data_IF_246786360793
#
_entry.id   IF_246786360793
#
_cell.length_a   1.000
_cell.length_b   1.000
_cell.length_c   1.000
_cell.angle_alpha   90.00
_cell.angle_beta   90.00
_cell.angle_gamma   90.00
#
_symmetry.space_group_name_H-M   'P 1'
#
loop_
_entity.id
_entity.type
_entity.pdbx_description
1 polymer ?
#
# COMPACT_ATOMS: atom_id res chain seq x y z
N UNK A 1 37.02 -33.82 34.61
CA UNK A 1 36.83 -33.66 33.75
C UNK A 1 35.21 -33.46 33.24
N UNK A 2 34.26 -32.73 33.64
CA UNK A 2 32.73 -32.58 33.92
C UNK A 2 32.49 -30.85 34.08
N UNK A 3 33.54 -30.17 33.96
CA UNK A 3 32.89 -28.74 34.33
C UNK A 3 33.61 -27.91 32.97
N UNK A 4 32.99 -28.29 31.63
CA UNK A 4 33.77 -27.90 30.26
C UNK A 4 31.73 -27.94 29.51
N UNK A 5 30.94 -28.55 29.90
CA UNK A 5 30.04 -28.05 28.92
C UNK A 5 28.74 -27.36 29.54
N UNK A 6 29.07 -26.23 29.46
CA UNK A 6 27.95 -25.04 29.89
C UNK A 6 28.31 -23.76 29.62
N UNK A 7 28.65 -23.43 28.67
CA UNK A 7 29.17 -21.86 27.29
C UNK A 7 28.59 -22.05 26.91
N UNK A 8 28.02 -22.94 26.11
CA UNK A 8 27.53 -23.07 24.69
C UNK A 8 26.01 -23.35 24.09
N UNK A 9 25.24 -22.82 25.41
CA UNK A 9 23.58 -22.62 25.16
C UNK A 9 23.53 -21.07 25.57
N UNK A 10 23.71 -20.18 24.53
CA UNK A 10 24.16 -18.66 25.12
C UNK A 10 24.61 -17.90 23.83
N UNK A 11 24.29 -18.62 22.45
CA UNK A 11 24.68 -17.75 21.35
C UNK A 11 23.69 -18.33 20.37
N UNK A 12 22.08 -18.75 20.49
CA UNK A 12 21.46 -18.68 19.84
C UNK A 12 19.96 -18.40 19.98
N UNK A 13 20.14 -16.60 20.14
CA UNK A 13 18.34 -15.62 20.77
C UNK A 13 18.98 -14.65 20.30
N UNK A 14 19.98 -14.60 18.97
CA UNK A 14 20.20 -12.85 18.14
C UNK A 14 19.49 -13.38 16.65
N UNK A 15 18.62 -14.66 16.56
CA UNK A 15 17.78 -14.09 15.57
C UNK A 15 17.17 -13.48 15.39
N UNK A 16 17.73 -12.17 14.67
CA UNK A 16 17.01 -10.80 14.49
C UNK A 16 15.73 -10.72 13.50
N UNK A 17 14.78 -11.11 14.45
CA UNK A 17 13.46 -11.21 13.96
C UNK A 17 12.90 -9.67 13.69
N UNK A 18 12.40 -9.54 12.22
CA UNK A 18 12.47 -8.08 11.82
C UNK A 18 11.34 -7.56 12.15
N UNK A 19 11.22 -7.02 13.74
CA UNK A 19 10.16 -6.91 14.18
C UNK A 19 9.22 -5.78 13.49
N UNK A 20 8.46 -5.59 12.79
CA UNK A 20 7.34 -4.20 12.61
C UNK A 20 7.05 -4.30 13.48
N UNK A 21 6.41 -2.73 14.01
CA UNK A 21 5.57 -2.29 15.04
C UNK A 21 4.47 -1.74 14.53
N UNK A 22 3.29 -2.50 14.74
CA UNK A 22 2.26 -1.74 14.98
C UNK A 22 1.64 -1.31 16.05
N UNK A 23 1.63 -0.33 16.55
CA UNK A 23 1.42 -0.09 17.77
C UNK A 23 0.43 1.28 18.15
N UNK A 24 -0.63 1.35 18.50
CA UNK A 24 -1.64 2.30 18.13
C UNK A 24 -2.01 3.30 17.29
N UNK A 25 -2.32 2.03 16.09
CA UNK A 25 -1.96 2.56 14.48
C UNK A 25 -1.44 3.55 14.10
N UNK A 26 0.13 3.24 14.59
CA UNK A 26 1.25 3.62 14.09
C UNK A 26 2.11 2.51 14.05
N UNK A 27 2.08 2.13 12.35
CA UNK A 27 2.97 1.50 11.30
C UNK A 27 4.33 2.61 11.52
N UNK A 28 5.42 1.30 11.50
CA UNK A 28 7.01 1.67 11.26
C UNK A 28 7.32 0.32 10.72
N UNK A 29 7.92 0.86 9.73
CA UNK A 29 9.28 -0.22 9.11
C UNK A 29 10.20 -0.28 9.93
N UNK A 30 10.62 -1.31 10.07
CA UNK A 30 11.89 -2.13 11.04
C UNK A 30 13.07 -2.05 10.10
N UNK A 31 12.95 -1.93 8.73
CA UNK A 31 14.47 -2.12 7.74
C UNK A 31 14.06 -1.00 6.60
N UNK A 32 15.07 -0.52 6.85
CA UNK A 32 15.21 0.52 5.31
C UNK A 32 14.52 -0.56 4.07
N UNK A 33 13.49 0.46 3.57
CA UNK A 33 13.33 2.13 3.54
C UNK A 33 12.52 2.24 4.95
N UNK A 34 12.92 2.97 5.79
CA UNK A 34 12.28 3.69 6.64
C UNK A 34 10.47 4.67 6.42
N UNK A 35 9.72 3.73 7.34
CA UNK A 35 8.30 4.23 6.88
C UNK A 35 7.91 4.25 8.18
N UNK A 36 7.17 6.00 8.70
CA UNK A 36 6.67 5.77 9.81
C UNK A 36 5.22 6.62 9.33
N UNK A 37 3.89 5.81 9.49
CA UNK A 37 2.81 6.87 8.97
C UNK A 37 1.94 6.55 10.53
N UNK A 38 0.88 7.06 10.36
CA UNK A 38 0.15 7.27 11.53
C UNK A 38 -1.23 6.88 10.41
N UNK A 39 -1.86 5.72 10.98
CA UNK A 39 -3.37 5.09 10.29
C UNK A 39 -4.56 5.83 10.95
N UNK A 40 -5.81 6.53 10.61
CA UNK A 40 -6.79 7.01 11.46
C UNK A 40 -7.10 6.04 12.29
N UNK A 41 -7.82 6.31 13.49
CA UNK A 41 -8.66 5.41 14.58
C UNK A 41 -9.45 4.63 14.34
N UNK A 42 -9.91 5.08 13.04
CA UNK A 42 -11.15 4.21 12.70
C UNK A 42 -11.05 2.98 11.95
N UNK A 43 -9.54 3.33 11.68
CA UNK A 43 -9.22 1.70 10.97
C UNK A 43 -8.40 0.98 12.27
N UNK A 44 -8.51 -0.20 11.69
CA UNK A 44 -7.61 -1.14 12.59
C UNK A 44 -6.95 -2.21 11.61
N UNK A 45 -5.63 -2.29 11.90
CA UNK A 45 -5.07 -3.72 11.32
C UNK A 45 -5.62 -5.12 11.49
N UNK A 46 -5.69 -5.08 9.55
CA UNK A 46 -6.43 -6.91 9.45
C UNK A 46 -5.22 -7.50 9.48
N UNK A 47 -4.02 -7.68 8.69
CA UNK A 47 -3.22 -8.56 8.26
C UNK A 47 -1.90 -8.02 7.38
N UNK A 48 -1.04 -8.76 7.49
CA UNK A 48 0.21 -9.07 6.46
C UNK A 48 0.27 -9.82 5.68
N UNK A 49 0.55 -9.51 4.12
CA UNK A 49 0.74 -10.34 3.46
C UNK A 49 1.76 -10.36 2.74
N UNK A 50 3.14 -11.20 2.32
CA UNK A 50 4.09 -11.22 1.95
C UNK A 50 4.10 -12.28 0.40
N UNK A 51 4.47 -11.76 -0.99
CA UNK A 51 4.34 -12.89 -1.67
C UNK A 51 5.36 -12.22 -2.61
N UNK A 52 5.67 -13.15 -3.41
CA UNK A 52 6.81 -12.39 -4.93
C UNK A 52 6.28 -12.74 -6.22
N UNK A 53 6.70 -11.74 -6.72
CA UNK A 53 6.36 -11.64 -8.54
C UNK A 53 7.20 -11.48 -9.19
N UNK A 54 7.22 -12.00 -10.78
CA UNK A 54 8.27 -12.19 -11.79
C UNK A 54 7.24 -11.03 -13.36
N UNK A 55 8.27 -9.91 -13.18
CA UNK A 55 7.61 -8.95 -14.07
C UNK A 55 8.88 -8.83 -15.24
N UNK A 56 8.20 -9.13 -16.59
CA UNK A 56 9.33 -9.16 -17.79
C UNK A 56 9.76 -7.60 -17.51
N UNK A 57 11.30 -7.20 -17.56
CA UNK A 57 11.66 -5.83 -17.68
C UNK A 57 11.34 -5.05 -18.83
N UNK A 58 11.33 -3.61 -18.67
CA UNK A 58 11.08 -2.42 -19.90
C UNK A 58 11.65 -3.17 -21.42
N UNK A 59 13.03 -3.72 -20.84
CA UNK A 59 13.32 -3.98 -22.35
C UNK A 59 13.71 -5.96 -22.96
N UNK A 60 12.77 -6.01 -22.07
CA UNK A 60 12.50 -7.67 -22.14
C UNK A 60 13.73 -8.56 -22.34
N UNK A 61 14.51 -8.24 -21.83
CA UNK A 61 15.72 -9.13 -21.48
C UNK A 61 15.56 -10.23 -20.81
N UNK A 62 15.30 -10.10 -18.79
CA UNK A 62 15.28 -10.43 -18.43
C UNK A 62 13.58 -10.12 -17.53
N UNK A 63 13.62 -11.39 -16.42
CA UNK A 63 12.48 -11.39 -15.54
C UNK A 63 12.75 -10.64 -14.26
N UNK A 64 12.21 -9.50 -14.05
CA UNK A 64 12.67 -9.27 -12.19
C UNK A 64 11.67 -9.36 -11.25
N UNK A 65 12.59 -10.37 -10.17
CA UNK A 65 11.46 -10.48 -9.11
C UNK A 65 11.01 -9.38 -8.24
N UNK A 66 9.91 -9.13 -7.71
CA UNK A 66 9.24 -8.39 -6.24
C UNK A 66 8.95 -8.89 -5.70
N UNK A 67 10.10 -8.83 -4.76
CA UNK A 67 9.42 -9.01 -3.27
C UNK A 67 8.34 -7.96 -2.46
N UNK A 68 7.72 -8.37 -2.51
CA UNK A 68 6.33 -7.67 -2.07
C UNK A 68 5.74 -7.99 -0.53
N UNK A 69 6.01 -6.73 0.40
CA UNK A 69 4.86 -7.25 1.71
C UNK A 69 3.96 -5.70 1.68
N UNK A 70 2.60 -6.46 2.49
CA UNK A 70 1.45 -5.58 2.14
C UNK A 70 0.59 -5.33 3.65
N UNK A 71 0.81 -4.56 4.00
CA UNK A 71 -0.23 -4.09 5.43
C UNK A 71 -1.44 -3.36 5.30
N UNK A 72 -2.29 -4.08 5.71
CA UNK A 72 -4.07 -3.57 5.26
C UNK A 72 -4.63 -3.24 6.89
N UNK A 73 -5.09 -2.25 6.43
CA UNK A 73 -6.11 -1.53 7.03
C UNK A 73 -7.61 -1.34 7.42
N UNK A 74 -8.28 -1.50 8.26
CA UNK A 74 -9.79 -1.75 7.44
C UNK A 74 -10.60 -1.63 8.53
N UNK A 75 -11.82 -0.69 8.21
CA UNK A 75 -12.78 -0.17 9.29
C UNK A 75 -13.24 -0.91 10.44
N UNK A 76 -12.99 -0.27 11.34
CA UNK A 76 -13.08 -1.01 12.74
C UNK A 76 -14.22 -1.51 12.88
N UNK A 77 -15.80 -1.33 12.12
CA UNK A 77 -16.83 -1.99 12.34
C UNK A 77 -17.02 -3.11 11.38
N UNK A 78 -15.73 -3.45 10.57
CA UNK A 78 -15.92 -4.28 9.38
C UNK A 78 -15.33 -5.77 10.49
N UNK A 79 -15.85 -6.61 10.43
CA UNK A 79 -15.78 -8.00 11.05
C UNK A 79 -15.36 -9.32 9.44
N UNK A 80 -16.16 -9.25 8.68
CA UNK A 80 -16.01 -9.90 7.68
C UNK A 80 -16.60 -9.17 6.65
N UNK A 81 -16.46 -9.95 5.33
CA UNK A 81 -17.46 -9.19 4.09
C UNK A 81 -16.68 -8.30 3.57
N UNK A 82 -17.77 -7.24 2.70
CA UNK A 82 -17.40 -5.88 1.81
C UNK A 82 -16.59 -5.02 2.93
N UNK A 83 -15.19 -4.45 2.41
CA UNK A 83 -14.43 -3.80 2.91
C UNK A 83 -15.06 -2.64 1.78
N UNK A 84 -15.78 -1.51 2.67
CA UNK A 84 -15.84 -0.31 1.39
C UNK A 84 -15.07 0.68 1.65
N UNK A 85 -14.00 0.53 2.69
CA UNK A 85 -12.68 1.53 2.26
C UNK A 85 -11.39 0.84 3.11
N UNK A 86 -9.98 1.46 2.99
CA UNK A 86 -8.82 0.47 3.23
C UNK A 86 -8.05 1.64 2.91
N UNK A 87 -6.80 1.47 3.98
CA UNK A 87 -5.84 2.11 4.19
C UNK A 87 -4.57 0.74 3.82
N UNK A 88 -3.80 0.57 2.66
CA UNK A 88 -2.63 -0.55 2.83
C UNK A 88 -1.37 0.32 2.44
N UNK A 89 -0.27 -0.21 2.96
CA UNK A 89 0.91 -0.16 2.97
C UNK A 89 1.26 -1.39 2.35
N UNK A 90 2.42 -0.68 1.22
CA UNK A 90 3.15 -1.64 0.47
C UNK A 90 4.77 -1.37 0.09
N UNK A 91 5.35 -2.25 0.39
CA UNK A 91 7.24 -2.33 0.25
C UNK A 91 7.25 -3.25 -0.93
N UNK A 92 7.59 -3.16 -1.72
CA UNK A 92 7.99 -3.68 -2.76
C UNK A 92 9.70 -3.73 -2.79
N UNK A 93 10.43 -4.78 -3.06
CA UNK A 93 11.94 -4.81 -3.14
C UNK A 93 12.45 -5.32 -4.54
N UNK A 94 12.79 -4.72 -5.42
CA UNK A 94 12.75 -5.20 -6.61
C UNK A 94 14.41 -5.71 -6.97
N UNK A 95 14.11 -6.73 -7.91
CA UNK A 95 16.39 -7.32 -8.03
C UNK A 95 16.92 -6.32 -8.24
N UNK A 96 16.63 -5.36 -9.08
CA UNK A 96 17.37 -4.83 -10.43
C UNK A 96 16.72 -3.28 -10.94
N UNK A 97 17.26 -2.18 -11.10
CA UNK A 97 17.25 -0.79 -11.30
C UNK A 97 16.33 -0.74 -12.48
N UNK A 98 15.16 -0.10 -12.21
CA UNK A 98 13.68 0.51 -12.75
C UNK A 98 13.71 2.05 -12.90
N UNK A 99 13.83 2.58 -13.77
CA UNK A 99 13.57 4.05 -14.95
C UNK A 99 12.29 3.94 -15.10
N UNK A 100 10.87 4.09 -14.21
CA UNK A 100 9.92 4.94 -14.53
C UNK A 100 9.62 5.57 -13.55
N UNK A 101 8.70 6.60 -14.02
CA UNK A 101 7.90 7.48 -12.94
C UNK A 101 7.00 6.10 -12.30
N UNK A 102 6.62 6.09 -11.12
CA UNK A 102 5.46 5.73 -10.28
C UNK A 102 3.96 5.77 -10.66
N UNK A 103 3.67 7.19 -10.92
CA UNK A 103 2.70 7.81 -11.49
C UNK A 103 2.69 7.72 -13.15
N UNK A 104 3.14 7.13 -13.82
CA UNK A 104 3.07 7.35 -15.20
C UNK A 104 2.12 6.87 -16.10
N UNK A 105 0.73 6.04 -15.81
CA UNK A 105 -0.45 5.91 -16.48
C UNK A 105 -1.18 7.25 -16.80
N UNK A 106 -1.83 7.49 -17.98
CA UNK A 106 -3.20 8.45 -17.62
C UNK A 106 -4.27 8.08 -17.26
N UNK A 107 -4.46 6.85 -16.00
CA UNK A 107 -5.46 6.83 -15.97
C UNK A 107 -5.63 7.57 -14.35
N UNK A 108 -4.42 8.63 -13.75
CA UNK A 108 -4.52 9.00 -12.79
C UNK A 108 -5.35 10.78 -12.76
N UNK A 109 -6.47 11.18 -12.32
CA UNK A 109 -7.11 12.01 -12.08
C UNK A 109 -6.75 13.27 -11.92
N UNK A 110 -5.81 13.15 -10.25
CA UNK A 110 -5.22 14.28 -10.04
C UNK A 110 -3.25 13.81 -9.93
N UNK A 111 -2.29 14.20 -9.83
CA UNK A 111 -1.13 14.21 -9.57
C UNK A 111 -0.35 15.49 -8.67
N UNK A 112 0.19 14.92 -7.61
CA UNK A 112 1.17 16.23 -7.09
C UNK A 112 1.61 15.49 -6.35
N UNK A 113 2.75 16.41 -5.46
CA UNK A 113 4.15 16.17 -4.97
C UNK A 113 3.74 16.49 -3.63
N UNK A 114 3.98 15.26 -2.54
CA UNK A 114 3.76 15.53 -1.07
C UNK A 114 5.42 16.00 -0.43
N UNK A 115 5.84 16.56 -0.11
CA UNK A 115 7.11 17.26 0.59
C UNK A 115 7.14 17.22 1.57
N UNK A 116 8.23 16.18 2.40
CA UNK A 116 8.08 15.67 3.93
C UNK A 116 9.62 15.72 4.02
N UNK A 117 10.14 16.96 4.55
CA UNK A 117 11.54 17.38 4.98
C UNK A 117 12.36 17.04 3.40
N UNK A 118 13.55 16.25 3.32
CA UNK A 118 14.21 15.71 2.35
C UNK A 118 13.22 14.85 1.40
N UNK A 119 12.40 14.32 2.11
CA UNK A 119 11.49 13.08 1.17
C UNK A 119 10.90 13.74 -0.22
N UNK A 120 10.39 13.02 -0.76
CA UNK A 120 9.29 13.13 -1.70
C UNK A 120 8.20 12.02 -2.01
N UNK A 121 6.84 12.56 -2.02
CA UNK A 121 6.33 10.95 -2.38
C UNK A 121 5.50 11.62 -4.20
N UNK A 122 5.73 11.15 -5.12
CA UNK A 122 4.66 11.66 -6.16
C UNK A 122 3.24 11.14 -5.84
N UNK A 123 1.97 11.84 -5.03
CA UNK A 123 0.97 11.23 -4.89
C UNK A 123 -0.48 11.96 -6.31
N UNK A 124 -1.19 11.04 -6.07
CA UNK A 124 -2.16 11.12 -7.05
C UNK A 124 -3.47 10.08 -6.76
N UNK A 125 -4.76 10.42 -7.12
CA UNK A 125 -5.91 9.73 -7.44
C UNK A 125 -6.14 9.03 -8.54
N UNK A 126 -6.78 8.23 -8.79
CA UNK A 126 -7.34 6.98 -9.60
C UNK A 126 -8.04 6.60 -9.52
N UNK A 127 -8.93 5.81 -10.42
CA UNK A 127 -10.20 4.92 -10.40
C UNK A 127 -9.72 3.33 -11.11
N UNK A 128 -9.77 2.23 -10.05
CA UNK A 128 -9.29 1.40 -10.01
C UNK A 128 -10.39 0.17 -9.93
N UNK A 129 -10.36 -1.04 -11.52
CA UNK A 129 -11.06 -2.04 -10.93
C UNK A 129 -10.57 -3.19 -10.67
N UNK A 130 -10.92 -3.46 -8.82
CA UNK A 130 -9.67 -4.97 -8.34
C UNK A 130 -9.85 -5.59 -9.50
N UNK A 131 -9.12 -6.65 -9.35
CA UNK A 131 -9.44 -8.19 -9.73
C UNK A 131 -8.53 -9.32 -9.07
N UNK A 132 -9.76 -9.82 -8.43
CA UNK A 132 -9.38 -10.82 -7.29
C UNK A 132 -8.53 -12.04 -8.09
N UNK A 133 -8.78 -12.35 -9.18
CA UNK A 133 -7.50 -13.01 -9.76
C UNK A 133 -6.57 -12.80 -9.77
N UNK A 134 -5.90 -11.36 -10.38
CA UNK A 134 -4.81 -10.84 -10.98
C UNK A 134 -4.13 -10.44 -9.52
N UNK A 135 -4.68 -10.11 -8.64
CA UNK A 135 -4.16 -8.75 -7.15
C UNK A 135 -4.00 -9.89 -6.60
N UNK A 136 -3.03 -10.34 -6.46
CA UNK A 136 -2.65 -11.49 -5.24
C UNK A 136 -3.05 -10.81 -4.03
N UNK A 137 -2.88 -9.77 -3.17
CA UNK A 137 -3.07 -9.46 -2.27
C UNK A 137 -4.72 -9.39 -2.01
N UNK A 138 -5.92 -9.13 -3.10
CA UNK A 138 -6.99 -8.86 -3.13
C UNK A 138 -7.33 -10.57 -3.05
N UNK A 139 -6.75 -11.65 -3.56
CA UNK A 139 -7.04 -12.75 -3.73
C UNK A 139 -6.59 -13.68 -1.89
N UNK A 140 -5.50 -12.66 -1.37
CA UNK A 140 -5.15 -13.14 -0.20
C UNK A 140 -6.22 -12.59 1.32
N UNK A 141 -6.91 -11.48 0.56
CA UNK A 141 -8.05 -10.83 1.68
C UNK A 141 -9.05 -11.89 1.18
N UNK A 142 -9.39 -11.76 0.14
CA UNK A 142 -10.81 -13.14 -0.29
C UNK A 142 -10.76 -14.19 0.66
N UNK A 143 -9.10 -15.02 0.29
CA UNK A 143 -9.31 -16.38 0.74
C UNK A 143 -9.60 -15.85 2.58
N UNK A 144 -9.23 -14.86 3.56
CA UNK A 144 -10.01 -14.52 4.91
C UNK A 144 -11.25 -14.21 4.47
N UNK A 145 -12.23 -14.15 3.63
CA UNK A 145 -13.35 -14.20 3.75
C UNK A 145 -13.75 -12.41 3.56
N UNK A 146 -13.02 -11.88 3.21
CA UNK A 146 -13.01 -10.52 2.62
C UNK A 146 -13.67 -10.21 1.24
N UNK A 147 -14.19 -9.10 0.99
CA UNK A 147 -14.34 -8.67 -0.48
C UNK A 147 -14.01 -7.05 -0.50
N UNK A 148 -13.69 -6.70 -1.56
CA UNK A 148 -12.84 -5.55 -2.10
C UNK A 148 -14.36 -5.22 -3.17
N UNK A 149 -14.23 -3.79 -2.73
CA UNK A 149 -15.74 -3.18 -4.27
C UNK A 149 -15.00 -3.49 -5.48
N UNK A 150 -16.01 -3.56 -6.45
CA UNK A 150 -15.68 -4.01 -7.68
C UNK A 150 -14.77 -2.50 -8.42
N UNK A 151 -15.04 -1.20 -7.82
CA UNK A 151 -14.67 0.00 -8.64
C UNK A 151 -14.29 0.88 -7.14
N UNK A 152 -13.18 1.06 -7.39
CA UNK A 152 -12.31 1.88 -5.80
C UNK A 152 -11.77 2.96 -6.45
N UNK A 153 -12.21 4.49 -5.94
CA UNK A 153 -11.16 5.42 -6.14
C UNK A 153 -10.47 4.98 -4.88
N UNK A 154 -8.80 5.33 -5.48
CA UNK A 154 -7.45 5.31 -5.18
C UNK A 154 -7.30 6.73 -4.69
N UNK A 155 -6.28 6.84 -3.39
CA UNK A 155 -5.22 7.63 -3.26
C UNK A 155 -4.60 7.10 -2.96
N UNK A 156 -2.94 7.66 -3.98
CA UNK A 156 -1.59 6.82 -3.39
C UNK A 156 -0.50 8.23 -3.25
N UNK A 157 0.40 7.68 -2.23
CA UNK A 157 1.34 8.18 -2.31
C UNK A 157 2.62 6.98 -2.24
N UNK A 158 3.60 7.44 -3.00
CA UNK A 158 4.44 6.62 -3.35
C UNK A 158 6.01 7.21 -3.54
N UNK A 159 6.71 6.59 -3.03
CA UNK A 159 8.31 6.90 -3.38
C UNK A 159 9.34 5.98 -3.26
N UNK A 160 9.73 5.91 -4.33
CA UNK A 160 11.10 5.06 -4.76
C UNK A 160 12.19 5.33 -3.40
N UNK A 161 12.82 4.23 -3.14
CA UNK A 161 14.20 4.69 -2.31
C UNK A 161 15.51 4.21 -3.03
N UNK A 162 16.17 4.90 -3.85
CA UNK A 162 17.41 5.04 -4.50
C UNK A 162 18.37 4.05 -4.01
N UNK A 163 18.63 4.08 -3.07
CA UNK A 163 19.54 3.11 -2.52
C UNK A 163 19.64 1.68 -2.71
N UNK A 164 18.27 1.17 -2.63
CA UNK A 164 18.01 -0.54 -2.35
C UNK A 164 16.77 -1.25 -3.36
N UNK A 165 16.33 -0.06 -4.44
CA UNK A 165 15.54 -0.62 -5.51
C UNK A 165 14.20 -0.70 -5.10
N UNK A 166 13.91 -0.11 -4.21
CA UNK A 166 12.43 -0.38 -2.94
C UNK A 166 11.92 0.76 -3.28
N UNK A 167 10.10 0.18 -3.27
CA UNK A 167 9.13 1.10 -3.46
C UNK A 167 8.46 1.32 -2.17
N UNK A 168 8.12 2.31 -1.49
CA UNK A 168 7.12 2.33 -0.88
C UNK A 168 5.52 2.67 -1.07
N UNK A 169 4.36 2.31 -1.02
CA UNK A 169 3.36 2.79 -1.65
C UNK A 169 2.18 3.21 -0.10
N UNK A 170 2.10 3.72 0.14
CA UNK A 170 0.70 3.84 1.34
C UNK A 170 -0.64 4.59 0.41
N UNK A 171 -1.64 3.62 0.18
CA UNK A 171 -2.73 3.85 -0.27
C UNK A 171 -4.09 3.84 0.20
N UNK A 172 -4.98 4.80 -0.03
CA UNK A 172 -6.02 4.82 0.62
C UNK A 172 -7.33 4.50 -0.35
N UNK A 173 -7.91 3.32 -0.11
CA UNK A 173 -8.66 3.43 -0.97
C UNK A 173 -10.69 3.36 -0.92
N UNK A 174 -11.59 3.51 -1.28
CA UNK A 174 -12.66 3.47 -0.95
C UNK A 174 -13.74 3.25 -2.07
N UNK A 175 -14.49 2.40 -1.82
CA UNK A 175 -16.11 2.33 -2.62
C UNK A 175 -16.59 3.24 -3.63
N UNK A 176 -16.30 3.24 -5.01
CA UNK A 176 -16.43 4.31 -5.70
C UNK A 176 -17.75 4.52 -5.72
N UNK A 177 -19.08 3.25 -5.72
CA UNK A 177 -19.88 3.10 -5.78
C UNK A 177 -21.48 3.93 -4.56
N UNK A 178 -20.72 4.70 -3.78
CA UNK A 178 -21.12 4.90 -2.53
C UNK A 178 -21.56 6.12 -2.92
N UNK A 179 -20.56 6.72 -4.22
CA UNK A 179 -21.05 7.89 -5.20
C UNK A 179 -22.82 7.94 -5.33
N UNK A 180 -23.19 6.93 -6.04
CA UNK A 180 -24.58 6.61 -6.22
C UNK A 180 -24.21 6.87 -8.25
N UNK A 181 -22.94 6.69 -8.02
CA UNK A 181 -22.29 6.26 -9.88
C UNK A 181 -22.05 4.85 -10.34
N UNK A 182 -22.34 4.31 -11.13
CA UNK A 182 -21.89 3.22 -11.68
C UNK A 182 -20.64 3.24 -12.45
N UNK A 183 -20.02 2.00 -11.97
CA UNK A 183 -18.22 1.68 -12.01
C UNK A 183 -17.71 2.55 -13.70
N UNK A 184 -18.47 2.27 -14.17
CA UNK A 184 -18.68 2.38 -15.73
C UNK A 184 -18.27 4.12 -15.96
N UNK A 185 -19.19 5.00 -14.67
CA UNK A 185 -19.01 6.49 -15.31
C UNK A 185 -17.96 6.91 -14.85
N UNK A 186 -17.19 6.44 -14.21
CA UNK A 186 -15.82 6.42 -13.51
C UNK A 186 -14.79 6.40 -14.33
N UNK A 187 -15.04 5.65 -15.73
CA UNK A 187 -13.83 5.10 -16.97
C UNK A 187 -13.25 6.67 -17.74
N UNK A 188 -14.54 7.64 -18.18
CA UNK A 188 -14.49 8.82 -18.74
C UNK A 188 -13.75 9.94 -18.13
N UNK A 189 -12.80 9.96 -17.66
CA UNK A 189 -12.76 10.83 -16.32
C UNK A 189 -12.30 12.40 -17.33
N UNK A 190 -12.54 12.23 -19.00
CA UNK A 190 -12.43 13.52 -19.71
C UNK A 190 -14.52 14.67 -19.47
N UNK A 191 -14.94 13.55 -19.19
CA UNK A 191 -16.49 14.09 -19.12
C UNK A 191 -16.93 14.04 -17.63
N UNK A 192 -16.10 13.83 -17.05
CA UNK A 192 -16.84 13.87 -15.34
C UNK A 192 -17.52 15.42 -15.10
N UNK A 193 -18.44 15.18 -14.51
CA UNK A 193 -19.99 16.01 -13.85
C UNK A 193 -19.11 16.28 -12.87
N UNK A 194 -20.25 17.80 -12.31
CA UNK A 194 -19.48 18.50 -11.12
C UNK A 194 -19.64 17.47 -9.72
N UNK A 195 -21.01 17.32 -9.52
CA UNK A 195 -20.99 15.97 -8.71
C UNK A 195 -20.28 15.13 -8.85
N UNK A 196 -19.57 13.92 -9.40
CA UNK A 196 -18.03 13.81 -9.58
C UNK A 196 -16.87 14.00 -9.11
N UNK A 197 -16.70 15.72 -9.69
CA UNK A 197 -15.62 16.61 -9.37
C UNK A 197 -15.86 16.99 -7.35
N UNK A 198 -16.94 16.94 -7.04
CA UNK A 198 -17.40 17.40 -5.95
C UNK A 198 -16.90 16.11 -4.83
N UNK A 199 -17.53 14.97 -5.42
CA UNK A 199 -17.11 13.79 -4.41
C UNK A 199 -15.83 13.38 -4.63
N UNK A 200 -14.82 13.42 -5.78
CA UNK A 200 -13.48 13.22 -5.95
C UNK A 200 -12.54 14.00 -4.74
N UNK A 201 -13.36 15.67 -4.41
CA UNK A 201 -12.65 16.63 -3.46
C UNK A 201 -12.99 16.18 -2.47
N UNK A 202 -14.46 15.53 -1.82
CA UNK A 202 -14.26 15.20 -1.21
C UNK A 202 -13.62 13.63 -0.39
N UNK A 203 -13.75 12.82 -1.63
CA UNK A 203 -12.53 11.80 -1.13
C UNK A 203 -11.21 11.94 -0.66
N UNK A 204 -10.80 13.46 -1.40
CA UNK A 204 -9.26 13.45 -1.42
C UNK A 204 -9.20 14.11 0.21
N UNK A 205 -10.01 14.70 0.91
CA UNK A 205 -10.05 15.05 2.29
C UNK A 205 -10.10 13.74 3.09
N UNK A 206 -11.19 12.73 2.65
CA UNK A 206 -11.21 11.78 3.67
C UNK A 206 -9.94 10.93 3.41
N UNK A 207 -9.29 10.48 2.29
CA UNK A 207 -8.29 9.83 2.25
C UNK A 207 -6.79 10.88 3.14
N UNK A 208 -6.68 11.98 3.00
CA UNK A 208 -5.77 12.89 3.66
C UNK A 208 -6.10 12.44 5.06
N UNK A 209 -7.06 12.33 5.76
CA UNK A 209 -7.53 12.71 7.05
C UNK A 209 -6.94 10.77 7.38
N UNK A 210 -7.18 9.62 6.28
CA UNK A 210 -7.09 8.44 6.78
C UNK A 210 -5.72 8.00 7.14
N UNK A 211 -4.66 8.27 6.70
CA UNK A 211 -3.26 8.34 7.31
C UNK A 211 -2.80 9.42 6.89
N UNK A 212 -1.41 9.81 7.65
CA UNK A 212 0.01 10.79 7.76
C UNK A 212 0.85 10.36 7.68
N UNK A 213 1.81 10.41 6.70
CA UNK A 213 3.60 10.28 6.46
C UNK A 213 4.29 11.02 7.43
N UNK A 214 4.23 10.44 8.42
CA UNK A 214 5.49 11.06 9.39
C UNK A 214 6.97 11.00 9.15
N UNK A 215 7.30 10.29 9.02
CA UNK A 215 8.93 10.10 8.48
C UNK A 215 9.18 8.88 7.71
N UNK A 216 10.08 9.26 6.45
CA UNK A 216 10.83 7.99 5.88
C UNK A 216 11.92 8.72 5.22
N UNK A 217 12.96 7.31 5.95
CA UNK A 217 14.69 7.62 5.05
C UNK A 217 15.05 6.05 4.32
#
# INVERSE_FOLDING_TARGET
MKKLIMIIIGIFLIGGCSTMEINNNKFISSRRPYLEAKISPDFKYLSHFQWEDQILAVNKSRNLRYKNNSYFFIPNSITRGMIPKYVYIKISEIETYFIEDLLTDDSYIDRDVLKLGWYSFQVGSRMVFPKITEDKQFQKLAEEGYTIPKCVLQRNALRRVSQNEKTIGITYGEDATLSGYACEKWKDQANFTDEQKNYISDFNKRALSAFEIIASD
#
